data_IF_362130056291
#
_entry.id   IF_362130056291
#
_cell.length_a   1.000
_cell.length_b   1.000
_cell.length_c   1.000
_cell.angle_alpha   90.00
_cell.angle_beta   90.00
_cell.angle_gamma   90.00
#
_symmetry.space_group_name_H-M   'P 1'
#
loop_
_entity.id
_entity.type
_entity.pdbx_description
1 polymer ?
#
# COMPACT_ATOMS: atom_id res chain seq x y z
N UNK A 1 17.63 -18.37 2.69
CA UNK A 1 18.75 -18.10 1.46
C UNK A 1 17.61 -16.89 0.70
N UNK A 2 17.58 -15.97 0.35
CA UNK A 2 16.48 -15.45 -0.50
C UNK A 2 16.53 -16.09 -1.36
N UNK A 3 15.29 -16.55 -2.33
CA UNK A 3 15.21 -16.98 -3.45
C UNK A 3 15.28 -16.04 -4.55
N UNK A 4 16.25 -16.90 -5.06
CA UNK A 4 16.46 -15.96 -6.66
C UNK A 4 15.70 -15.96 -7.58
N UNK A 5 15.04 -15.06 -7.76
CA UNK A 5 13.80 -14.52 -8.77
C UNK A 5 13.91 -15.22 -10.74
N UNK A 6 13.04 -15.69 -10.45
CA UNK A 6 13.63 -16.23 -12.06
C UNK A 6 13.29 -15.03 -13.05
N UNK A 7 14.13 -15.40 -14.17
CA UNK A 7 13.43 -14.49 -15.61
C UNK A 7 11.96 -13.78 -15.71
N UNK A 8 11.53 -15.30 -15.33
CA UNK A 8 9.66 -15.26 -15.93
C UNK A 8 9.07 -14.55 -14.89
N UNK A 9 9.85 -14.61 -13.67
CA UNK A 9 9.09 -13.56 -12.46
C UNK A 9 9.01 -12.31 -13.04
N UNK A 10 10.72 -11.94 -13.56
CA UNK A 10 10.66 -10.52 -13.17
C UNK A 10 10.18 -9.88 -14.87
N UNK A 11 9.82 -10.94 -15.58
CA UNK A 11 8.93 -10.41 -16.66
C UNK A 11 7.59 -10.49 -15.88
N UNK A 12 7.27 -10.91 -15.39
CA UNK A 12 5.80 -10.85 -14.69
C UNK A 12 5.49 -9.76 -13.76
N UNK A 13 6.58 -9.60 -13.01
CA UNK A 13 6.73 -8.37 -12.51
C UNK A 13 6.79 -6.67 -13.04
N UNK A 14 7.32 -6.93 -14.37
CA UNK A 14 7.55 -5.81 -15.11
C UNK A 14 6.15 -5.40 -15.62
N UNK A 15 5.58 -6.25 -15.97
CA UNK A 15 4.08 -6.32 -16.73
C UNK A 15 3.14 -5.56 -15.92
N UNK A 16 3.30 -6.11 -14.22
CA UNK A 16 2.49 -5.52 -13.27
C UNK A 16 2.68 -4.27 -12.94
N UNK A 17 4.34 -4.05 -12.96
CA UNK A 17 4.71 -2.74 -12.59
C UNK A 17 3.99 -1.61 -13.74
N UNK A 18 4.13 -2.39 -15.04
CA UNK A 18 3.86 -0.97 -16.40
C UNK A 18 2.05 -1.07 -15.79
N UNK A 19 1.15 -2.33 -15.50
CA UNK A 19 -0.65 -1.90 -15.50
C UNK A 19 -0.18 -0.87 -13.99
N UNK A 20 0.19 -0.92 -13.08
CA UNK A 20 -0.18 -0.30 -11.50
C UNK A 20 0.41 0.77 -11.69
N UNK A 21 1.37 1.35 -12.85
CA UNK A 21 1.75 2.57 -13.46
C UNK A 21 0.81 3.64 -14.08
N UNK A 22 0.17 2.23 -14.98
CA UNK A 22 -1.49 3.04 -15.91
C UNK A 22 -2.09 3.29 -14.82
N UNK A 23 -2.71 2.65 -14.13
CA UNK A 23 -3.84 2.55 -13.34
C UNK A 23 -3.64 3.72 -12.40
N UNK A 24 -2.11 3.95 -11.15
CA UNK A 24 -2.14 4.99 -10.52
C UNK A 24 -2.40 6.77 -11.26
N UNK A 25 -1.68 6.36 -12.82
CA UNK A 25 -1.31 8.05 -13.23
C UNK A 25 -3.47 8.23 -13.77
N UNK A 26 -4.47 7.29 -14.61
CA UNK A 26 -5.36 6.73 -14.84
C UNK A 26 -6.31 7.98 -13.61
N UNK A 27 -5.69 7.01 -12.31
CA UNK A 27 -6.77 7.43 -11.03
C UNK A 27 -6.49 9.11 -10.64
N UNK A 28 -5.43 9.57 -10.83
CA UNK A 28 -5.00 10.69 -10.74
C UNK A 28 -5.80 11.94 -12.15
N UNK A 29 -5.40 11.15 -13.33
CA UNK A 29 -6.02 11.56 -14.29
C UNK A 29 -7.72 12.03 -14.58
N UNK A 30 -8.18 10.93 -13.64
CA UNK A 30 -9.97 10.84 -14.15
C UNK A 30 -10.01 11.98 -12.52
N UNK A 31 -9.68 11.57 -11.80
CA UNK A 31 -10.00 12.22 -10.71
C UNK A 31 -9.71 14.24 -11.00
N UNK A 32 -9.00 14.49 -11.78
CA UNK A 32 -8.43 15.69 -11.86
C UNK A 32 -9.50 16.29 -13.48
N UNK A 33 -9.72 15.77 -14.67
CA UNK A 33 -10.12 16.34 -15.71
C UNK A 33 -11.24 15.35 -16.48
N UNK A 34 -11.71 13.97 -15.58
CA UNK A 34 -12.17 13.32 -15.95
C UNK A 34 -13.95 13.32 -15.29
N UNK A 35 -13.72 13.35 -13.91
CA UNK A 35 -14.72 13.64 -13.06
C UNK A 35 -15.41 15.11 -13.15
N UNK A 36 -16.84 14.94 -12.43
CA UNK A 36 -17.10 16.28 -12.56
C UNK A 36 -16.78 17.02 -11.32
N UNK A 37 -16.77 18.32 -11.35
CA UNK A 37 -15.59 18.56 -10.15
C UNK A 37 -16.35 20.68 -10.29
N UNK A 38 -17.61 20.97 -9.67
CA UNK A 38 -17.83 21.78 -9.37
C UNK A 38 -17.54 23.02 -9.21
N UNK A 39 -16.57 22.91 -8.16
CA UNK A 39 -15.52 24.12 -8.02
C UNK A 39 -14.48 24.27 -8.76
N UNK A 40 -13.96 23.67 -9.53
CA UNK A 40 -13.00 24.07 -10.46
C UNK A 40 -11.94 23.67 -9.87
N UNK A 41 -11.74 23.02 -9.01
CA UNK A 41 -10.16 23.13 -8.26
C UNK A 41 -9.72 21.66 -8.51
N UNK A 42 -8.56 21.23 -8.89
CA UNK A 42 -7.84 20.24 -9.07
C UNK A 42 -7.82 19.59 -7.93
N UNK A 43 -8.36 17.90 -7.52
CA UNK A 43 -7.87 17.47 -6.61
C UNK A 43 -6.59 17.12 -6.20
N UNK A 44 -5.67 17.47 -7.09
CA UNK A 44 -4.33 16.99 -6.64
C UNK A 44 -3.70 16.00 -6.84
N UNK A 45 -2.54 15.17 -6.65
CA UNK A 45 -1.84 14.21 -6.50
C UNK A 45 -0.51 14.03 -6.69
N UNK A 46 0.28 13.03 -6.86
CA UNK A 46 1.74 13.20 -6.48
C UNK A 46 2.47 12.23 -7.60
N UNK A 47 2.05 12.06 -9.13
CA UNK A 47 2.69 11.54 -9.97
C UNK A 47 4.24 10.96 -9.70
N UNK A 48 4.74 11.38 -9.74
CA UNK A 48 5.98 11.61 -9.80
C UNK A 48 6.63 10.89 -8.51
N UNK A 49 6.16 11.45 -7.26
CA UNK A 49 6.08 10.66 -6.19
C UNK A 49 5.69 9.18 -6.31
N UNK A 50 4.76 8.95 -6.78
CA UNK A 50 3.91 7.36 -6.42
C UNK A 50 4.73 6.67 -7.50
N UNK A 51 4.89 7.26 -8.48
CA UNK A 51 5.65 6.65 -10.07
C UNK A 51 7.55 6.28 -9.57
N UNK A 52 7.61 6.64 -8.42
CA UNK A 52 9.32 6.55 -7.92
C UNK A 52 9.38 5.18 -7.07
N UNK A 53 8.08 5.20 -6.47
CA UNK A 53 8.28 3.60 -5.34
C UNK A 53 7.37 2.73 -6.09
N UNK A 54 7.12 2.68 -7.39
CA UNK A 54 6.51 1.49 -8.40
C UNK A 54 7.16 0.28 -8.04
N UNK A 55 8.06 0.04 -8.46
CA UNK A 55 9.21 -1.07 -8.70
C UNK A 55 9.11 -2.19 -7.61
N UNK A 56 9.44 -0.71 -6.30
CA UNK A 56 9.50 -1.75 -4.95
C UNK A 56 8.54 -1.81 -4.24
N UNK A 57 6.94 -1.00 -4.45
CA UNK A 57 5.90 -1.64 -3.99
C UNK A 57 5.66 -2.84 -5.02
N UNK A 58 5.77 -3.11 -6.14
CA UNK A 58 5.48 -4.03 -6.76
C UNK A 58 6.28 -5.55 -6.76
N UNK A 59 7.66 -5.46 -6.26
CA UNK A 59 8.52 -6.45 -5.51
C UNK A 59 7.70 -6.75 -4.47
N UNK A 60 7.57 -6.10 -3.35
CA UNK A 60 6.92 -6.45 -1.70
C UNK A 60 5.57 -6.76 -2.40
N UNK A 61 4.25 -6.26 -3.08
CA UNK A 61 3.17 -7.10 -3.19
C UNK A 61 3.28 -8.26 -3.44
N UNK A 62 3.43 -8.67 -4.72
CA UNK A 62 3.50 -9.86 -5.52
C UNK A 62 4.93 -10.64 -5.32
N UNK A 63 6.00 -10.40 -4.88
CA UNK A 63 6.78 -11.35 -4.37
C UNK A 63 7.84 -11.77 -2.93
N UNK A 64 7.77 -10.48 -2.39
CA UNK A 64 8.21 -10.64 -1.35
C UNK A 64 7.38 -10.24 0.20
N UNK A 65 6.52 -9.71 0.38
CA UNK A 65 5.83 -10.13 1.68
C UNK A 65 4.97 -11.24 1.99
N UNK A 66 5.17 -11.24 3.19
CA UNK A 66 4.39 -12.90 3.89
C UNK A 66 3.03 -12.21 4.21
N UNK A 67 2.13 -13.69 4.73
CA UNK A 67 0.84 -12.93 5.15
C UNK A 67 0.96 -12.58 6.96
N UNK A 68 2.32 -12.60 7.58
CA UNK A 68 2.36 -11.70 8.64
C UNK A 68 2.89 -10.42 8.88
N UNK A 69 3.73 -10.30 7.14
CA UNK A 69 4.50 -8.81 7.15
C UNK A 69 3.21 -7.88 6.99
N UNK A 70 3.78 -6.47 7.66
CA UNK A 70 2.95 -5.31 7.60
C UNK A 70 3.81 -4.28 7.24
N UNK A 71 2.78 -3.50 6.44
CA UNK A 71 3.78 -2.16 5.08
C UNK A 71 2.64 -0.48 6.13
N UNK A 72 3.59 0.34 6.50
CA UNK A 72 2.81 1.53 6.23
C UNK A 72 3.35 2.10 5.17
N UNK A 73 2.16 2.30 4.55
CA UNK A 73 1.69 3.02 3.11
C UNK A 73 2.23 4.77 3.30
N UNK A 74 3.40 5.42 2.54
CA UNK A 74 3.55 6.84 3.23
C UNK A 74 2.15 6.99 1.74
N UNK A 75 1.57 8.12 2.27
CA UNK A 75 0.63 9.03 1.61
C UNK A 75 1.10 9.06 0.12
N UNK A 76 1.89 9.73 -0.28
CA UNK A 76 2.68 9.81 -1.67
C UNK A 76 2.73 8.59 -2.85
N UNK A 77 2.69 7.53 -1.83
CA UNK A 77 2.38 6.26 -2.74
C UNK A 77 0.99 6.01 -2.96
N UNK A 78 -0.20 6.45 -2.16
CA UNK A 78 -1.30 5.84 -2.02
C UNK A 78 -2.03 5.46 -3.62
N UNK A 79 -1.81 6.19 -4.73
CA UNK A 79 -2.61 5.89 -6.06
C UNK A 79 -1.77 4.35 -6.45
N UNK A 80 -0.27 4.00 -6.16
CA UNK A 80 -0.05 2.65 -6.93
C UNK A 80 -0.27 2.09 -5.91
N UNK A 81 -0.66 2.19 -4.06
CA UNK A 81 -1.42 1.52 -3.45
C UNK A 81 -2.36 0.91 -3.76
N UNK A 82 -3.28 1.63 -4.39
CA UNK A 82 -4.63 1.88 -4.37
C UNK A 82 -4.64 0.79 -5.86
N UNK A 83 -4.28 1.15 -6.63
CA UNK A 83 -3.56 0.47 -8.08
C UNK A 83 -3.55 -1.15 -8.21
N UNK A 84 -2.55 -1.47 -6.97
CA UNK A 84 -2.06 -2.87 -6.34
C UNK A 84 -3.44 -3.23 -5.98
N UNK A 85 -3.71 -3.00 -4.97
CA UNK A 85 -4.93 -2.98 -4.05
C UNK A 85 -6.38 -3.78 -5.28
N UNK A 86 -6.60 -2.74 -6.22
CA UNK A 86 -7.39 -3.28 -7.08
C UNK A 86 -7.00 -4.26 -7.87
N UNK A 87 -5.85 -4.85 -8.37
CA UNK A 87 -5.26 -6.13 -9.16
C UNK A 87 -5.72 -7.17 -8.07
N UNK A 88 -5.33 -7.01 -6.72
CA UNK A 88 -5.58 -7.96 -5.91
C UNK A 88 -6.88 -8.47 -5.67
N UNK A 89 -8.35 -7.21 -6.49
CA UNK A 89 -9.36 -7.87 -5.53
C UNK A 89 -9.86 -7.12 -4.55
N UNK A 90 -8.85 -6.61 -3.86
CA UNK A 90 -9.56 -6.00 -2.48
C UNK A 90 -9.89 -4.05 -2.75
N UNK A 91 -9.78 -3.50 -3.70
CA UNK A 91 -10.52 -2.27 -4.24
C UNK A 91 -10.92 -2.54 -5.43
N UNK A 92 -12.13 -1.72 -5.97
CA UNK A 92 -13.23 -1.30 -6.78
C UNK A 92 -12.74 -0.02 -7.48
N UNK A 93 -12.89 -0.26 -8.71
CA UNK A 93 -13.08 0.20 -9.78
C UNK A 93 -14.00 2.31 -9.86
N UNK A 94 -14.82 1.97 -9.25
CA UNK A 94 -15.90 3.19 -8.02
C UNK A 94 -15.03 3.98 -7.62
N UNK A 95 -14.37 3.18 -6.72
CA UNK A 95 -13.70 3.75 -5.60
C UNK A 95 -12.39 4.63 -6.28
N UNK A 96 -11.86 4.03 -7.10
CA UNK A 96 -10.73 4.68 -7.72
C UNK A 96 -10.74 6.04 -8.80
N UNK A 97 -12.24 5.52 -9.33
CA UNK A 97 -12.98 6.57 -9.64
C UNK A 97 -12.91 8.67 -8.84
N UNK A 98 -13.53 7.78 -7.45
CA UNK A 98 -13.36 8.53 -6.43
C UNK A 98 -12.82 8.71 -5.68
N UNK A 99 -11.30 8.79 -6.02
CA UNK A 99 -10.05 8.81 -5.33
C UNK A 99 -9.74 10.33 -4.86
N UNK A 100 -9.71 10.38 -3.67
CA UNK A 100 -9.65 11.95 -2.84
C UNK A 100 -11.47 12.09 -2.88
N UNK A 101 -12.42 11.61 -3.08
CA UNK A 101 -13.98 12.05 -3.13
C UNK A 101 -14.45 11.16 -1.80
N UNK A 102 -15.65 11.91 -1.47
CA UNK A 102 -16.55 11.19 -0.28
C UNK A 102 -16.70 9.71 -0.54
N UNK A 103 -16.11 8.96 0.44
CA UNK A 103 -16.16 7.23 0.58
C UNK A 103 -15.63 6.83 -0.97
N UNK A 104 -14.62 7.51 -1.56
CA UNK A 104 -13.60 6.79 -2.61
C UNK A 104 -12.05 6.58 -1.73
N UNK A 105 -10.91 6.24 -2.61
CA UNK A 105 -9.76 5.66 -2.25
C UNK A 105 -9.11 6.90 -1.56
N UNK A 106 -8.61 6.69 -0.59
CA UNK A 106 -8.09 7.77 -0.15
C UNK A 106 -6.45 8.17 -0.15
N UNK A 107 -6.56 9.44 -0.26
CA UNK A 107 -4.92 10.33 -0.11
C UNK A 107 -4.05 9.73 1.00
N UNK A 108 -4.51 9.83 2.06
CA UNK A 108 -3.81 8.84 3.20
C UNK A 108 -4.44 7.51 3.17
N UNK A 109 -3.89 6.33 2.85
CA UNK A 109 -5.04 5.24 3.36
C UNK A 109 -5.32 4.70 4.40
N UNK A 110 -6.35 4.29 4.78
CA UNK A 110 -6.77 4.68 6.01
C UNK A 110 -7.93 3.26 6.53
N UNK A 111 -6.80 2.87 7.58
CA UNK A 111 -8.07 1.16 8.12
C UNK A 111 -9.17 1.55 8.63
N UNK A 112 -9.59 2.91 8.45
CA UNK A 112 -11.19 2.83 9.26
C UNK A 112 -12.24 3.23 7.39
N UNK A 113 -11.29 4.11 6.61
CA UNK A 113 -11.98 4.78 5.78
C UNK A 113 -11.88 4.43 3.94
N UNK A 114 -10.65 3.30 4.22
CA UNK A 114 -10.55 2.58 2.83
C UNK A 114 -11.14 1.26 3.27
N UNK A 115 -11.72 0.43 2.04
CA UNK A 115 -12.15 -0.95 1.72
C UNK A 115 -10.74 -1.58 1.12
N UNK A 116 -9.59 -1.49 1.18
CA UNK A 116 -8.46 -1.94 1.15
C UNK A 116 -7.67 -2.85 2.57
N UNK A 117 -6.73 -3.19 2.43
CA UNK A 117 -6.03 -4.22 3.10
C UNK A 117 -5.29 -3.23 4.04
N UNK A 118 -5.00 -1.76 4.76
CA UNK A 118 -4.64 -1.08 5.10
C UNK A 118 -4.00 -1.19 7.12
N UNK A 119 -2.74 -1.95 6.69
CA UNK A 119 -1.98 -2.06 7.33
C UNK A 119 -1.56 -0.94 8.63
N UNK A 120 -1.41 0.24 8.18
CA UNK A 120 -1.06 1.53 9.39
C UNK A 120 -1.75 2.43 8.46
N UNK A 121 -2.66 3.23 9.43
CA UNK A 121 -3.01 4.71 8.57
C UNK A 121 -2.04 5.73 9.04
N UNK A 122 -0.85 6.38 8.28
CA UNK A 122 0.20 6.68 8.23
C UNK A 122 -0.12 8.17 7.43
N UNK A 123 0.98 9.37 8.31
CA UNK A 123 0.96 10.70 7.93
C UNK A 123 2.43 10.27 6.84
N UNK A 124 2.79 11.68 6.02
CA UNK A 124 3.70 12.08 5.46
C UNK A 124 5.00 12.80 6.29
N UNK A 125 4.82 13.07 7.67
CA UNK A 125 6.01 13.48 8.67
C UNK A 125 6.52 12.59 9.35
N UNK A 126 7.31 11.35 8.22
CA UNK A 126 7.89 10.19 8.91
C UNK A 126 6.94 9.21 10.17
N UNK A 127 5.78 9.27 10.34
CA UNK A 127 5.26 8.46 11.28
C UNK A 127 4.87 6.92 10.57
N UNK A 128 5.22 6.44 9.74
CA UNK A 128 4.99 5.15 9.37
C UNK A 128 6.92 4.55 9.65
N UNK A 129 7.60 5.47 9.64
CA UNK A 129 8.66 4.60 9.77
C UNK A 129 8.83 4.09 11.52
N UNK A 130 8.21 5.31 12.23
CA UNK A 130 7.72 4.88 13.90
C UNK A 130 7.11 4.13 14.35
N UNK A 131 5.55 3.93 13.60
CA UNK A 131 4.85 2.88 13.81
C UNK A 131 5.35 1.53 13.58
N UNK A 132 6.18 1.18 12.52
CA UNK A 132 6.81 0.05 12.02
C UNK A 132 7.67 -0.55 12.73
N UNK A 133 8.52 0.33 13.12
CA UNK A 133 9.62 0.32 14.18
C UNK A 133 9.18 -0.10 15.56
N UNK A 134 7.92 0.51 16.25
CA UNK A 134 7.14 0.24 17.40
C UNK A 134 6.67 -1.31 17.55
N UNK A 135 5.69 -1.20 16.18
CA UNK A 135 5.16 -2.55 15.91
C UNK A 135 6.14 -3.36 16.03
N UNK A 136 7.09 -3.69 15.26
CA UNK A 136 8.20 -4.79 14.99
C UNK A 136 8.93 -4.95 16.71
N UNK A 137 8.79 -3.84 17.71
CA UNK A 137 9.37 -4.19 18.76
C UNK A 137 8.45 -5.23 19.84
N UNK A 138 6.90 -4.47 19.52
CA UNK A 138 5.96 -5.17 20.26
C UNK A 138 5.97 -6.54 19.98
N UNK A 139 5.91 -7.30 18.52
CA UNK A 139 6.10 -8.22 17.88
C UNK A 139 7.50 -9.07 18.56
N UNK A 140 8.33 -8.17 18.55
CA UNK A 140 9.56 -8.96 19.71
C UNK A 140 9.29 -9.65 20.60
N UNK A 141 8.74 -8.85 21.29
CA UNK A 141 8.64 -8.82 22.63
C UNK A 141 7.57 -9.76 23.32
N UNK A 142 7.08 -9.88 22.63
CA UNK A 142 5.48 -10.30 22.07
C UNK A 142 5.81 -12.00 22.44
N UNK A 143 6.68 -12.31 21.13
CA UNK A 143 6.72 -13.36 21.11
C UNK A 143 8.11 -14.06 22.29
N UNK A 144 8.83 -13.40 22.81
CA UNK A 144 9.78 -13.65 23.77
C UNK A 144 8.82 -14.13 25.10
N UNK A 145 8.31 -13.29 25.11
CA UNK A 145 6.95 -13.46 26.50
C UNK A 145 6.10 -14.82 26.63
N UNK A 146 5.35 -15.16 25.22
CA UNK A 146 5.23 -16.16 25.22
C UNK A 146 6.11 -17.59 25.19
N UNK A 147 7.03 -17.61 24.73
CA UNK A 147 8.29 -18.43 24.84
C UNK A 147 8.83 -18.54 26.41
N UNK A 148 9.01 -17.62 26.76
CA UNK A 148 9.00 -17.35 28.52
C UNK A 148 8.25 -18.35 29.45
N UNK A 149 6.65 -17.92 29.03
CA UNK A 149 5.36 -18.55 29.24
C UNK A 149 5.33 -19.81 29.13
N UNK A 150 5.66 -20.66 27.66
CA UNK A 150 5.50 -21.61 27.57
C UNK A 150 6.64 -22.89 28.49
N UNK A 151 7.85 -21.88 28.40
CA UNK A 151 9.06 -22.74 29.39
C UNK A 151 8.84 -22.70 31.03
N UNK A 152 7.88 -21.74 31.63
CA UNK A 152 7.80 -21.74 32.82
C UNK A 152 6.96 -22.94 33.17
N UNK A 153 6.12 -23.37 32.16
CA UNK A 153 4.38 -24.30 32.49
C UNK A 153 5.43 -25.68 32.21
N UNK A 154 6.44 -25.98 31.39
CA UNK A 154 7.00 -27.11 31.05
C UNK A 154 8.25 -27.38 32.37
N UNK A 155 8.25 -26.89 33.08
CA UNK A 155 9.47 -27.06 34.37
C UNK A 155 8.62 -27.40 35.60
#
# INVERSE_FOLDING_TARGET
>A
MADTVSPADLQILNELERKVLWLASWTIHHANHLRDNTDGLKVGGHQASSASVAAIMIALYFHTLRPADRVAVKPHAAPIYHAIQYLLGRQTREKLEDFRGYKGAQSYPSRTKDSDDVDFSTGSVGLGVAQTLFSSLVQDLSARMAGASIARKAA
#
